data_IF_641452280310
#
_entry.id   IF_641452280310
#
_cell.length_a   1.000
_cell.length_b   1.000
_cell.length_c   1.000
_cell.angle_alpha   90.00
_cell.angle_beta   90.00
_cell.angle_gamma   90.00
#
_symmetry.space_group_name_H-M   'P 1'
#
loop_
_entity.id
_entity.type
_entity.pdbx_description
1 polymer ?
#
# COMPACT_ATOMS: atom_id res chain seq x y z
N UNK A 1 -6.42 -7.95 -14.49
CA UNK A 1 -7.16 -7.41 -13.80
C UNK A 1 -6.56 -6.15 -12.77
N UNK A 2 -6.77 -4.68 -13.26
CA UNK A 2 -6.47 -3.73 -12.41
C UNK A 2 -7.23 -3.53 -11.26
N UNK A 3 -6.48 -3.54 -10.23
CA UNK A 3 -7.18 -3.27 -8.89
C UNK A 3 -7.13 -1.60 -8.69
N UNK A 4 -8.42 -1.60 -8.24
CA UNK A 4 -8.72 0.10 -8.36
C UNK A 4 -8.40 0.77 -7.12
N UNK A 5 -7.89 1.84 -7.35
CA UNK A 5 -6.79 2.37 -6.18
C UNK A 5 -7.62 2.51 -5.05
N UNK A 6 -8.78 2.51 -4.96
CA UNK A 6 -10.18 2.64 -4.09
C UNK A 6 -10.13 1.74 -2.99
N UNK A 7 -10.04 0.28 -3.56
CA UNK A 7 -9.99 -1.02 -3.11
C UNK A 7 -8.93 -1.50 -2.35
N UNK A 8 -7.64 -0.80 -2.75
CA UNK A 8 -6.43 -0.94 -2.40
C UNK A 8 -6.65 -0.63 -0.96
N UNK A 9 -6.81 1.24 -0.55
CA UNK A 9 -6.94 1.90 0.31
C UNK A 9 -7.89 1.66 1.52
N UNK A 10 -9.04 1.22 0.63
CA UNK A 10 -9.41 0.36 2.02
C UNK A 10 -8.96 -1.53 2.65
N UNK A 11 -8.20 -2.30 1.90
CA UNK A 11 -7.96 -3.12 2.23
C UNK A 11 -6.74 -2.78 3.17
N UNK A 12 -5.90 -1.57 2.50
CA UNK A 12 -4.70 -0.91 3.48
C UNK A 12 -5.35 -1.20 4.53
N UNK A 13 -6.60 0.06 4.51
CA UNK A 13 -7.10 0.78 5.93
C UNK A 13 -7.83 -0.80 6.87
N UNK A 14 -8.56 -1.36 6.41
CA UNK A 14 -8.91 -2.72 7.13
C UNK A 14 -7.84 -3.63 7.89
N UNK A 15 -7.05 -3.64 7.17
CA UNK A 15 -5.54 -4.35 7.81
C UNK A 15 -4.77 -3.59 8.75
N UNK A 16 -4.78 -2.12 9.13
CA UNK A 16 -4.28 -1.49 9.75
C UNK A 16 -5.15 -1.71 10.83
N UNK A 17 -6.33 -1.55 11.12
CA UNK A 17 -7.51 -2.01 11.71
C UNK A 17 -7.18 -3.10 12.67
N UNK A 18 -7.61 -4.02 11.82
CA UNK A 18 -7.34 -5.47 12.19
C UNK A 18 -5.62 -6.11 12.82
N UNK A 19 -5.03 -5.69 12.03
CA UNK A 19 -3.32 -6.11 12.60
C UNK A 19 -2.16 -5.32 11.86
N UNK A 20 -2.42 -4.19 12.73
CA UNK A 20 -1.57 -3.11 12.38
C UNK A 20 -0.25 -3.16 12.67
N UNK A 21 0.81 -4.27 13.23
CA UNK A 21 1.89 -4.93 13.42
C UNK A 21 2.11 -5.68 11.93
N UNK A 22 0.88 -6.01 11.54
CA UNK A 22 1.53 -6.82 10.20
C UNK A 22 2.23 -6.05 9.08
N UNK A 23 2.94 -6.98 8.58
CA UNK A 23 4.04 -6.45 8.03
C UNK A 23 2.93 -5.66 6.54
N UNK A 24 3.12 -4.69 5.70
CA UNK A 24 2.97 -4.85 4.37
C UNK A 24 3.69 -4.49 3.15
N UNK A 25 4.95 -4.00 3.53
CA UNK A 25 6.11 -3.70 2.46
C UNK A 25 7.25 -3.99 3.36
N UNK A 26 8.42 -4.91 2.37
CA UNK A 26 9.36 -4.82 2.89
C UNK A 26 10.43 -4.27 1.54
N UNK A 27 11.38 -3.85 1.21
CA UNK A 27 12.21 -3.22 0.62
C UNK A 27 13.30 -3.12 0.66
N UNK A 28 14.42 -3.76 0.68
CA UNK A 28 15.91 -4.20 1.49
C UNK A 28 15.75 -4.20 2.94
N UNK A 29 16.19 -3.40 3.77
CA UNK A 29 15.80 -3.72 4.98
C UNK A 29 15.24 -2.78 5.74
N UNK A 30 14.14 -2.03 4.68
CA UNK A 30 13.05 -1.29 5.38
C UNK A 30 12.12 -2.15 5.66
N UNK A 31 11.00 -2.04 6.19
CA UNK A 31 10.13 -3.00 6.77
C UNK A 31 8.99 -2.16 7.67
N UNK A 32 7.54 -1.63 6.51
CA UNK A 32 6.50 -1.02 6.80
C UNK A 32 5.32 -2.10 7.09
N UNK A 33 5.02 -1.42 8.30
CA UNK A 33 3.66 -2.35 9.01
C UNK A 33 2.19 -1.83 8.20
N UNK A 34 1.12 -2.36 8.15
CA UNK A 34 0.12 -2.00 7.48
C UNK A 34 -0.66 -0.67 8.50
N UNK A 35 -0.15 -0.64 9.64
CA UNK A 35 -0.82 0.59 10.59
C UNK A 35 0.28 1.94 10.02
N UNK A 36 2.06 1.36 10.04
CA UNK A 36 2.69 2.95 9.79
C UNK A 36 2.01 3.40 7.77
N UNK A 37 1.92 2.45 7.29
CA UNK A 37 1.78 3.00 6.09
C UNK A 37 0.27 3.45 6.01
N UNK A 38 -0.95 2.47 6.66
CA UNK A 38 -2.04 3.64 6.62
C UNK A 38 -2.24 5.19 7.36
N UNK A 39 -1.40 5.05 8.13
CA UNK A 39 -1.14 6.05 9.01
C UNK A 39 -0.57 7.54 8.15
N UNK A 40 1.13 7.00 7.17
CA UNK A 40 1.15 7.56 6.33
C UNK A 40 0.40 8.22 5.24
N UNK A 41 0.03 7.62 4.70
CA UNK A 41 -1.52 7.82 3.37
C UNK A 41 -2.46 9.18 4.07
N UNK A 42 -2.93 8.67 5.41
CA UNK A 42 -4.17 9.35 5.65
C UNK A 42 -3.11 10.86 5.58
N UNK A 43 -2.18 10.74 6.37
CA UNK A 43 -1.38 11.81 6.76
C UNK A 43 -1.38 12.70 5.86
N UNK A 44 -1.56 12.71 4.69
CA UNK A 44 -1.16 12.61 2.78
C UNK A 44 -2.54 13.44 2.39
N UNK A 45 -3.09 12.14 2.59
CA UNK A 45 -5.00 13.17 2.49
C UNK A 45 -5.54 13.78 3.28
N UNK A 46 -5.04 14.38 4.45
CA UNK A 46 -5.39 15.39 4.72
C UNK A 46 -4.82 17.18 4.31
N UNK A 47 -3.54 16.45 3.63
CA UNK A 47 -2.64 17.32 2.95
C UNK A 47 -3.31 17.78 1.49
N UNK A 48 -3.75 16.66 1.12
CA UNK A 48 -4.18 16.31 -0.61
C UNK A 48 -5.45 16.86 -0.87
N UNK A 49 -6.03 16.72 0.08
CA UNK A 49 -7.82 17.25 0.43
C UNK A 49 -7.69 18.70 0.11
N UNK A 50 -6.90 19.21 0.62
CA UNK A 50 -6.67 20.72 0.98
C UNK A 50 -6.42 21.13 -0.79
N UNK A 51 -5.84 20.59 -1.36
CA UNK A 51 -5.30 21.04 -2.51
C UNK A 51 -5.87 20.13 -3.93
N UNK A 52 -6.95 19.40 -3.63
CA UNK A 52 -7.66 18.83 -4.94
C UNK A 52 -7.12 17.96 -5.99
N UNK A 53 -5.95 17.51 -5.21
CA UNK A 53 -5.06 16.22 -5.86
C UNK A 53 -5.86 14.93 -5.24
N UNK A 54 -5.98 13.96 -6.12
CA UNK A 54 -6.11 12.40 -5.82
C UNK A 54 -5.53 11.49 -5.44
N UNK A 55 -6.70 10.99 -4.75
CA UNK A 55 -6.19 9.78 -4.03
C UNK A 55 -4.81 8.93 -3.68
N UNK A 56 -4.53 8.36 -5.17
CA UNK A 56 -3.22 8.21 -5.60
C UNK A 56 -2.36 8.48 -5.91
N UNK A 57 -2.50 10.00 -5.46
CA UNK A 57 -0.92 10.93 -5.45
C UNK A 57 -1.04 11.11 -3.59
N UNK A 58 -1.79 10.70 -3.23
CA UNK A 58 -1.59 10.93 -1.99
C UNK A 58 -1.10 9.37 -1.41
N UNK A 59 -1.33 8.26 -1.80
CA UNK A 59 -0.78 6.33 -1.78
C UNK A 59 0.78 6.55 -2.11
N UNK A 60 0.95 7.27 -3.20
CA UNK A 60 2.24 7.64 -3.21
C UNK A 60 3.46 8.06 -2.81
N UNK A 61 2.76 9.62 -2.64
CA UNK A 61 3.59 10.40 -0.97
C UNK A 61 3.55 9.56 -0.09
N UNK A 62 2.43 8.73 0.35
CA UNK A 62 2.71 8.27 1.76
C UNK A 62 3.59 6.79 2.08
N UNK A 63 4.15 6.51 0.49
CA UNK A 63 4.33 5.18 0.28
C UNK A 63 5.64 5.23 0.13
N UNK A 64 5.88 6.60 -0.43
CA UNK A 64 7.67 6.98 -0.61
C UNK A 64 8.09 7.76 0.78
N UNK A 65 7.15 8.10 1.24
CA UNK A 65 7.59 8.52 3.38
C UNK A 65 7.79 7.30 3.65
N UNK A 66 7.34 6.13 3.79
CA UNK A 66 7.29 5.65 4.64
C UNK A 66 8.71 4.15 3.97
N UNK A 67 8.91 4.29 2.82
CA UNK A 67 10.25 3.26 1.86
C UNK A 67 10.91 4.66 1.44
N UNK A 68 11.87 5.39 1.70
CA UNK A 68 12.70 6.25 1.33
C UNK A 68 13.45 5.62 0.37
N UNK A 69 13.88 4.24 0.49
CA UNK A 69 14.75 3.42 -0.59
C UNK A 69 14.06 3.70 -2.00
N UNK A 70 12.80 3.97 -1.79
CA UNK A 70 12.26 4.48 -3.24
C UNK A 70 12.95 5.12 -3.93
N UNK A 71 13.01 6.46 -3.41
CA UNK A 71 13.53 7.72 -3.53
C UNK A 71 15.55 7.75 -4.00
N UNK A 72 15.65 6.46 -3.58
CA UNK A 72 17.26 5.86 -3.95
C UNK A 72 17.37 5.30 -5.38
N UNK A 73 15.82 5.04 -5.29
CA UNK A 73 16.35 4.12 -6.83
C UNK A 73 16.89 5.52 -8.32
N UNK A 74 18.15 4.55 -8.75
CA UNK A 74 18.06 5.92 -10.10
C UNK A 74 17.29 5.02 -11.22
N UNK A 75 16.63 6.55 -11.95
CA UNK A 75 16.15 6.25 -13.04
C UNK A 75 14.52 5.63 -12.52
N UNK A 76 14.02 6.34 -13.36
CA UNK A 76 12.17 7.03 -13.59
C UNK A 76 11.52 5.33 -13.69
N UNK A 77 11.83 4.96 -14.93
CA UNK A 77 11.17 3.50 -15.12
C UNK A 77 11.90 2.35 -14.17
N UNK A 78 13.13 2.67 -13.57
CA UNK A 78 12.94 0.93 -12.45
C UNK A 78 12.12 1.53 -11.14
N UNK A 79 12.26 3.02 -10.68
CA UNK A 79 11.68 2.97 -9.43
C UNK A 79 9.82 2.74 -9.86
N UNK A 80 9.45 3.37 -10.77
CA UNK A 80 8.21 3.29 -11.23
C UNK A 80 7.77 1.54 -11.28
N UNK A 81 8.91 1.15 -11.98
CA UNK A 81 8.38 -0.94 -11.82
C UNK A 81 8.41 -1.40 -10.06
N UNK A 82 9.61 -1.07 -9.78
CA UNK A 82 9.21 -1.70 -8.09
C UNK A 82 8.11 -0.74 -7.66
N UNK A 83 7.58 0.78 -7.79
CA UNK A 83 6.41 0.86 -6.95
C UNK A 83 4.77 0.01 -7.51
N UNK A 84 4.98 -0.62 -8.55
CA UNK A 84 4.02 -1.30 -9.53
C UNK A 84 4.19 -2.95 -8.70
N UNK A 85 5.41 -3.33 -8.58
CA UNK A 85 5.40 -4.34 -7.93
C UNK A 85 4.72 -4.07 -6.63
N UNK A 86 5.10 -3.53 -5.97
CA UNK A 86 4.83 -3.30 -4.48
C UNK A 86 3.20 -3.11 -4.43
N UNK A 87 2.46 -1.87 -5.59
CA UNK A 87 0.96 -2.18 -5.39
C UNK A 87 0.27 -3.51 -5.93
N UNK A 88 1.20 -4.25 -6.62
CA UNK A 88 0.65 -5.74 -6.78
C UNK A 88 0.72 -6.74 -6.02
N UNK A 89 1.63 -6.63 -5.31
CA UNK A 89 2.03 -7.60 -3.94
C UNK A 89 0.80 -7.08 -3.30
N UNK A 90 0.78 -5.70 -2.54
CA UNK A 90 -0.71 -4.95 -1.54
C UNK A 90 -1.55 -5.35 -2.01
N UNK A 91 -1.94 -5.52 -3.27
CA UNK A 91 -3.40 -6.04 -3.94
C UNK A 91 -3.58 -7.41 -4.18
N UNK A 92 -3.03 -8.54 -3.63
CA UNK A 92 -2.72 -9.72 -4.21
C UNK A 92 -4.26 -10.27 -3.31
N UNK A 93 -4.45 -10.01 -2.14
CA UNK A 93 -5.32 -10.42 -1.50
C UNK A 93 -6.89 -9.47 -1.76
N UNK A 94 -7.45 -9.29 -2.65
CA UNK A 94 -8.47 -7.97 -3.37
C UNK A 94 -9.04 -9.12 -3.30
N UNK A 95 -8.41 -9.62 -4.90
CA UNK A 95 -9.27 -10.68 -6.15
C UNK A 95 -9.47 -12.34 -5.05
N UNK A 96 -9.71 -12.08 -3.89
CA UNK A 96 -10.56 -13.29 -3.34
C UNK A 96 -11.73 -13.23 -2.70
N UNK A 97 -12.28 -11.97 -2.14
CA UNK A 97 -13.69 -12.07 -1.88
C UNK A 97 -14.71 -12.66 -1.99
N UNK A 98 -14.89 -13.79 -2.86
CA UNK A 98 -15.93 -14.54 -3.07
C UNK A 98 -15.10 -16.33 -3.24
N UNK A 99 -15.27 -16.53 -1.77
CA UNK A 99 -14.21 -18.12 -1.99
C UNK A 99 -13.59 -18.74 -1.26
N UNK A 100 -12.85 -17.73 -0.15
CA UNK A 100 -11.76 -18.55 0.89
C UNK A 100 -12.37 -18.96 1.64
N UNK A 101 -13.29 -20.48 1.44
CA UNK A 101 -13.73 -20.78 2.31
C UNK A 101 -12.38 -21.43 3.15
N UNK A 102 -12.69 -21.82 4.65
CA UNK A 102 -11.91 -22.15 5.63
C UNK A 102 -11.62 -23.63 5.49
N UNK A 103 -10.43 -23.92 4.47
CA UNK A 103 -10.07 -25.06 4.84
C UNK A 103 -9.46 -25.76 5.97
N UNK A 104 -10.09 -26.44 7.17
CA UNK A 104 -9.93 -27.46 7.84
C UNK A 104 -8.60 -28.11 7.30
N UNK A 105 -7.76 -28.63 7.86
CA UNK A 105 -6.40 -28.83 7.45
C UNK A 105 -6.91 -29.70 8.99
N UNK A 106 -7.20 -31.50 8.54
CA UNK A 106 -7.12 -32.48 9.40
C UNK A 106 -6.17 -33.18 9.57
#
# INVERSE_FOLDING_TARGET
MAVMMAELLEDIRRRAEATPRLVAVRLGEEVVSYGALHESITSYEAVMDRHGMSQEAAFHAGLMHCVPALTQIEGVAERNRVTSEIVAWLGRGIDGGEGRHLRAVS
#
